data_IF_142163509025
#
_entry.id   IF_142163509025
#
_cell.length_a   1.000
_cell.length_b   1.000
_cell.length_c   1.000
_cell.angle_alpha   90.00
_cell.angle_beta   90.00
_cell.angle_gamma   90.00
#
_symmetry.space_group_name_H-M   'P 1'
#
loop_
_entity.id
_entity.type
_entity.pdbx_description
1 polymer ?
#
# COMPACT_ATOMS: atom_id res chain seq x y z
N UNK A 1 36.42 -2.22 -5.72
CA UNK A 1 37.67 -3.09 -5.24
C UNK A 1 37.07 -4.23 -3.90
N UNK A 2 37.41 -5.29 -3.72
CA UNK A 2 36.63 -5.94 -2.85
C UNK A 2 37.48 -5.74 -1.67
N UNK A 3 36.85 -5.25 -0.49
CA UNK A 3 37.42 -5.24 0.72
C UNK A 3 37.87 -6.60 1.23
N UNK A 4 39.15 -7.15 1.32
CA UNK A 4 40.04 -8.24 1.38
C UNK A 4 39.18 -9.94 2.15
N UNK A 5 38.01 -9.63 2.17
CA UNK A 5 37.34 -10.97 1.90
C UNK A 5 36.23 -11.06 0.90
N UNK A 6 36.47 -10.44 -0.24
CA UNK A 6 35.49 -11.06 -1.23
C UNK A 6 34.12 -10.35 -1.16
N UNK A 7 33.53 -9.91 -0.53
CA UNK A 7 32.62 -8.67 -0.12
C UNK A 7 32.79 -7.83 -0.75
N UNK A 8 32.41 -7.93 -2.34
CA UNK A 8 32.26 -6.64 -3.17
C UNK A 8 30.68 -5.96 -2.68
N UNK A 9 30.77 -4.78 -2.26
CA UNK A 9 29.61 -4.06 -1.51
C UNK A 9 29.02 -4.01 -3.01
N UNK A 10 27.87 -4.39 -3.61
CA UNK A 10 27.60 -3.77 -4.97
C UNK A 10 25.98 -2.87 -4.99
N UNK A 11 25.36 -2.00 -5.40
CA UNK A 11 24.29 -1.52 -5.68
C UNK A 11 23.23 -2.75 -6.15
N UNK A 12 22.26 -3.09 -5.62
CA UNK A 12 21.16 -3.67 -6.01
C UNK A 12 19.66 -3.09 -7.03
N UNK A 13 19.54 -3.69 -7.61
CA UNK A 13 18.50 -2.90 -8.45
C UNK A 13 17.33 -3.54 -7.78
N UNK A 14 16.26 -2.24 -7.99
CA UNK A 14 14.82 -1.82 -7.19
C UNK A 14 14.21 -3.21 -6.88
N UNK A 15 14.21 -3.84 -8.52
CA UNK A 15 12.89 -5.20 -8.87
C UNK A 15 13.71 -6.37 -7.84
N UNK A 16 15.70 -6.21 -7.84
CA UNK A 16 16.00 -7.39 -6.91
C UNK A 16 15.51 -7.22 -5.52
N UNK A 17 15.46 -6.20 -5.05
CA UNK A 17 15.25 -5.55 -3.78
C UNK A 17 13.61 -6.17 -3.51
N UNK A 18 13.06 -5.53 -4.24
CA UNK A 18 11.16 -6.11 -4.70
C UNK A 18 11.09 -7.57 -4.46
N UNK A 19 11.66 -8.24 -5.40
CA UNK A 19 11.73 -9.78 -5.09
C UNK A 19 12.27 -10.52 -3.92
N UNK A 20 13.19 -9.80 -2.94
CA UNK A 20 13.77 -9.94 -2.15
C UNK A 20 12.76 -10.13 -0.23
N UNK A 21 12.46 -8.88 -0.66
CA UNK A 21 11.54 -7.96 0.36
C UNK A 21 10.23 -7.74 0.21
N UNK A 22 9.59 -8.07 -0.86
CA UNK A 22 8.18 -8.01 -1.49
C UNK A 22 7.12 -8.92 -0.04
N UNK A 23 7.46 -10.18 0.63
CA UNK A 23 6.45 -10.74 1.19
C UNK A 23 6.59 -10.79 2.55
N UNK A 24 8.10 -10.22 2.95
CA UNK A 24 8.54 -10.71 4.13
C UNK A 24 8.20 -9.06 4.96
N UNK A 25 8.08 -7.93 4.03
CA UNK A 25 8.76 -6.99 4.60
C UNK A 25 7.85 -5.77 3.96
N UNK A 26 7.50 -5.10 2.50
CA UNK A 26 7.38 -4.44 2.40
C UNK A 26 5.96 -3.90 1.91
N UNK A 27 5.15 -5.88 1.81
CA UNK A 27 3.72 -5.54 1.94
C UNK A 27 2.89 -5.61 3.41
N UNK A 28 4.24 -5.94 4.54
CA UNK A 28 3.83 -6.10 6.23
C UNK A 28 4.27 -4.45 6.00
N UNK A 29 5.22 -3.69 5.72
CA UNK A 29 5.09 -2.69 5.94
C UNK A 29 4.23 -1.19 5.13
N UNK A 30 3.50 -1.64 4.38
CA UNK A 30 2.04 -0.90 3.69
C UNK A 30 1.40 -1.26 3.85
N UNK A 31 0.57 -2.76 4.70
CA UNK A 31 -0.84 -2.75 5.57
C UNK A 31 -0.20 -2.35 6.91
N UNK A 32 0.78 -2.03 7.10
CA UNK A 32 0.75 -1.63 8.79
C UNK A 32 1.22 -0.18 8.66
N UNK A 33 1.20 0.67 7.71
CA UNK A 33 1.01 1.73 7.49
C UNK A 33 -0.24 2.46 7.32
N UNK A 34 -0.75 1.64 6.25
CA UNK A 34 -2.42 1.93 6.05
C UNK A 34 -3.40 1.38 7.39
N UNK A 35 -2.93 0.56 8.09
CA UNK A 35 -3.70 0.65 9.24
C UNK A 35 -3.57 1.33 10.35
N UNK A 36 -2.18 2.37 10.62
CA UNK A 36 -2.01 3.36 11.21
C UNK A 36 -2.58 4.39 10.99
N UNK A 37 -2.70 4.53 9.30
CA UNK A 37 -3.52 5.98 8.74
C UNK A 37 -5.00 5.73 8.93
N UNK A 38 -5.32 3.98 8.98
CA UNK A 38 -6.72 4.17 9.59
C UNK A 38 -7.19 4.14 10.84
N UNK A 39 -6.32 3.87 12.20
CA UNK A 39 -6.42 4.48 13.18
C UNK A 39 -6.48 6.02 13.74
N UNK A 40 -5.92 6.62 12.75
CA UNK A 40 -5.59 7.93 12.86
C UNK A 40 -6.76 8.92 12.22
N UNK A 41 -7.18 8.41 11.42
CA UNK A 41 -8.75 8.40 11.01
C UNK A 41 -9.94 8.30 11.61
N UNK A 42 -9.78 7.15 12.29
CA UNK A 42 -11.42 6.77 12.97
C UNK A 42 -11.41 6.12 14.28
N UNK A 43 -9.84 6.27 15.08
CA UNK A 43 -9.64 5.82 16.34
C UNK A 43 -9.91 7.28 16.94
N UNK A 44 -9.75 6.71 18.22
CA UNK A 44 -10.27 7.86 19.76
C UNK A 44 -8.65 7.77 20.23
N UNK A 45 -7.95 8.72 20.50
CA UNK A 45 -6.91 8.66 20.93
C UNK A 45 -6.54 9.56 22.25
N UNK A 46 -7.59 8.90 23.09
CA UNK A 46 -8.08 8.86 24.84
C UNK A 46 -6.86 8.13 25.54
N UNK A 47 -5.98 9.11 26.31
CA UNK A 47 -5.36 8.64 27.06
C UNK A 47 -6.15 8.35 28.46
N UNK A 48 -7.62 8.21 28.58
CA UNK A 48 -7.73 8.35 29.57
C UNK A 48 -9.45 7.32 29.69
N UNK A 49 -10.03 7.06 31.23
CA UNK A 49 -11.07 6.27 31.02
C UNK A 49 -11.63 7.50 31.85
N UNK A 50 -11.67 8.80 31.61
CA UNK A 50 -12.61 9.41 32.10
C UNK A 50 -13.99 9.34 32.41
N UNK A 51 -14.61 8.99 33.88
CA UNK A 51 -16.14 9.32 34.42
C UNK A 51 -15.99 9.93 35.51
N UNK A 52 -17.05 10.20 35.83
CA UNK A 52 -17.66 10.77 36.84
C UNK A 52 -17.23 10.47 38.51
N UNK A 53 -17.76 9.08 38.02
CA UNK A 53 -17.37 7.85 38.86
C UNK A 53 -15.70 7.74 39.50
N UNK A 54 -14.92 8.43 38.82
CA UNK A 54 -13.53 8.20 39.45
C UNK A 54 -13.56 9.41 40.60
N UNK A 55 -14.55 10.20 40.61
CA UNK A 55 -14.57 10.94 41.67
C UNK A 55 -16.12 10.86 42.55
N UNK A 56 -16.74 9.89 42.16
CA UNK A 56 -17.85 9.86 42.86
C UNK A 56 -18.18 10.28 44.33
N UNK A 57 -17.38 10.11 45.16
CA UNK A 57 -17.45 10.94 46.84
C UNK A 57 -17.31 12.63 46.25
N UNK A 58 -16.93 13.35 45.73
CA UNK A 58 -16.72 14.49 45.07
C UNK A 58 -17.97 14.72 44.45
N UNK A 59 -19.33 14.06 43.93
CA UNK A 59 -20.17 13.97 43.41
C UNK A 59 -20.78 14.29 44.34
N UNK A 60 -21.01 13.71 45.69
CA UNK A 60 -21.80 12.47 46.35
C UNK A 60 -22.74 11.88 45.56
N UNK A 61 -22.26 10.45 45.34
CA UNK A 61 -22.95 10.02 44.19
C UNK A 61 -23.75 10.53 43.30
N UNK A 62 -24.04 11.65 42.75
CA UNK A 62 -25.11 11.91 42.37
C UNK A 62 -24.54 12.21 40.43
N UNK A 63 -24.94 11.78 39.52
CA UNK A 63 -24.27 12.13 38.49
C UNK A 63 -24.29 13.83 37.82
N UNK A 64 -23.19 14.41 37.62
CA UNK A 64 -23.26 16.03 37.60
C UNK A 64 -22.98 16.06 35.79
N UNK A 65 -23.44 17.23 35.47
CA UNK A 65 -23.49 17.45 34.12
C UNK A 65 -22.31 16.88 33.10
N UNK A 66 -22.20 16.50 32.15
CA UNK A 66 -20.95 15.80 31.41
C UNK A 66 -20.01 16.88 31.15
N UNK A 67 -20.22 18.32 30.87
CA UNK A 67 -19.29 19.24 31.18
C UNK A 67 -18.63 19.66 32.10
N UNK A 68 -19.27 18.99 33.46
CA UNK A 68 -18.51 19.59 34.49
C UNK A 68 -17.92 18.61 35.03
N UNK A 69 -17.88 17.40 35.08
CA UNK A 69 -17.08 16.28 35.20
C UNK A 69 -16.16 16.09 34.54
N UNK A 70 -16.25 16.04 33.07
CA UNK A 70 -15.49 16.21 32.16
C UNK A 70 -14.26 16.95 32.07
N UNK A 71 -14.39 18.60 32.39
CA UNK A 71 -13.54 19.58 32.89
C UNK A 71 -12.52 19.27 34.10
N UNK A 72 -13.25 18.58 35.08
CA UNK A 72 -12.50 18.57 36.43
C UNK A 72 -11.63 17.21 35.99
N UNK A 73 -12.21 16.28 35.49
CA UNK A 73 -11.28 14.69 35.15
C UNK A 73 -9.93 15.13 34.36
N UNK A 74 -10.10 15.88 33.34
CA UNK A 74 -9.00 16.19 32.68
C UNK A 74 -7.88 17.46 33.60
N UNK A 75 -8.55 18.37 34.39
CA UNK A 75 -7.66 19.62 35.63
C UNK A 75 -7.13 18.43 36.97
N UNK A 76 -7.95 17.85 36.82
CA UNK A 76 -7.52 16.67 38.48
C UNK A 76 -6.17 15.41 37.82
N UNK A 77 -6.50 14.64 37.30
CA UNK A 77 -5.73 13.53 36.42
C UNK A 77 -4.52 13.79 35.42
N UNK A 78 -4.69 15.11 35.38
CA UNK A 78 -3.60 15.41 33.64
C UNK A 78 -2.34 14.92 33.79
N UNK A 79 -1.73 13.99 34.50
CA UNK A 79 -0.68 13.24 34.55
C UNK A 79 -1.18 12.07 33.79
N UNK A 80 -2.41 11.04 33.88
CA UNK A 80 -2.96 10.07 33.03
C UNK A 80 -4.27 10.50 32.06
N UNK A 81 -4.02 11.62 32.28
CA UNK A 81 -5.63 11.67 31.37
C UNK A 81 -4.98 13.42 30.45
N UNK A 82 -5.07 13.06 29.26
CA UNK A 82 -4.46 14.06 28.33
C UNK A 82 -5.70 14.49 27.31
N UNK A 83 -6.65 15.35 26.95
CA UNK A 83 -7.57 15.83 26.36
C UNK A 83 -6.88 14.84 24.93
N UNK A 84 -8.08 14.42 24.10
CA UNK A 84 -8.12 13.90 23.04
C UNK A 84 -7.70 14.89 21.73
N UNK A 85 -6.24 15.27 21.78
CA UNK A 85 -5.50 15.67 20.34
C UNK A 85 -5.03 15.49 19.47
N UNK A 86 -4.73 16.08 18.28
CA UNK A 86 -3.75 15.06 17.56
C UNK A 86 -2.58 14.82 17.89
N UNK A 87 -2.09 15.50 18.69
CA UNK A 87 -0.79 15.40 19.43
C UNK A 87 -0.46 14.12 20.09
N UNK A 88 -1.93 13.03 20.94
CA UNK A 88 -1.92 11.85 21.58
C UNK A 88 -1.64 11.16 20.50
N UNK A 89 -1.71 11.04 19.55
CA UNK A 89 -1.81 10.12 18.50
C UNK A 89 0.24 9.90 17.97
N UNK A 90 0.42 10.82 17.76
CA UNK A 90 1.87 10.70 17.34
C UNK A 90 2.55 9.94 18.47
N UNK A 91 2.06 10.75 19.95
CA UNK A 91 2.87 10.06 20.88
C UNK A 91 3.12 8.62 20.83
N UNK A 92 1.61 8.19 20.93
CA UNK A 92 1.12 6.74 20.91
C UNK A 92 1.96 5.51 19.79
N UNK A 93 1.61 6.38 18.69
CA UNK A 93 2.16 5.71 17.36
C UNK A 93 3.53 6.09 16.37
N UNK A 94 4.35 6.76 17.52
CA UNK A 94 5.85 7.06 16.60
C UNK A 94 6.08 5.23 16.70
N UNK A 95 6.03 4.49 17.25
CA UNK A 95 7.58 3.15 17.30
C UNK A 95 6.77 2.22 16.43
N UNK A 96 5.44 2.10 16.29
CA UNK A 96 4.61 1.54 15.17
C UNK A 96 4.88 2.12 13.40
N UNK A 97 4.88 3.39 13.38
CA UNK A 97 5.35 4.76 12.04
C UNK A 97 6.98 3.94 11.82
N UNK A 98 8.04 3.78 13.09
CA UNK A 98 9.43 3.78 13.19
C UNK A 98 9.36 2.12 12.33
N UNK A 99 8.55 1.25 12.65
CA UNK A 99 8.64 -0.20 12.63
C UNK A 99 8.30 -0.28 10.93
N UNK A 100 7.08 0.70 9.93
CA UNK A 100 6.51 0.52 9.48
C UNK A 100 7.56 0.95 8.29
N UNK A 101 8.30 2.22 8.63
CA UNK A 101 9.25 3.07 8.05
C UNK A 101 10.25 1.87 7.66
N UNK A 102 11.08 1.11 8.80
CA UNK A 102 12.39 0.34 8.48
C UNK A 102 11.81 -0.83 7.61
N UNK A 103 10.78 -1.48 8.06
CA UNK A 103 10.25 -2.30 6.71
C UNK A 103 9.79 -1.85 5.33
N UNK A 104 9.48 -0.43 5.14
CA UNK A 104 9.48 -0.21 3.71
C UNK A 104 11.16 0.27 2.88
N UNK A 105 11.67 1.30 3.86
CA UNK A 105 13.42 1.83 3.57
C UNK A 105 14.26 1.58 4.10
N UNK A 106 14.31 0.86 5.28
CA UNK A 106 15.97 0.15 5.68
C UNK A 106 16.50 -0.54 4.08
N UNK A 107 16.15 -1.48 3.15
CA UNK A 107 16.88 -1.21 2.19
C UNK A 107 17.43 -0.68 1.31
N UNK A 108 16.48 0.45 0.94
CA UNK A 108 17.40 1.34 0.11
C UNK A 108 18.62 2.10 1.13
N UNK A 109 18.42 2.54 2.34
CA UNK A 109 19.54 3.24 3.33
C UNK A 109 20.72 2.36 3.02
N UNK A 110 20.55 1.08 3.28
CA UNK A 110 21.56 -0.11 3.07
C UNK A 110 22.18 -0.34 1.72
N UNK A 111 21.68 0.06 0.67
CA UNK A 111 21.79 0.35 -0.57
C UNK A 111 22.64 0.82 -1.23
N UNK A 112 23.92 0.57 -1.69
CA UNK A 112 24.87 1.87 -2.06
C UNK A 112 24.64 2.80 -3.00
N UNK A 113 24.61 3.73 -3.08
CA UNK A 113 23.99 4.65 -3.88
C UNK A 113 22.42 4.90 -4.15
N UNK A 114 21.60 3.72 -3.42
CA UNK A 114 20.18 3.57 -3.15
C UNK A 114 19.46 4.90 -3.52
N UNK A 115 19.74 6.13 -3.01
CA UNK A 115 19.33 7.67 -3.25
C UNK A 115 20.29 8.06 -4.34
N UNK A 116 20.82 7.85 -5.14
CA UNK A 116 21.64 8.45 -6.11
C UNK A 116 20.51 8.59 -7.92
N UNK A 117 20.15 10.00 -7.91
CA UNK A 117 19.08 10.35 -8.66
C UNK A 117 18.94 9.11 -10.52
N UNK A 118 20.32 9.04 -10.74
CA UNK A 118 20.80 8.43 -12.30
C UNK A 118 20.25 7.51 -11.43
N UNK A 119 20.62 6.42 -10.68
CA UNK A 119 20.75 5.13 -10.72
C UNK A 119 19.01 4.66 -10.02
N UNK A 120 18.33 5.80 -9.54
CA UNK A 120 16.80 5.56 -8.91
C UNK A 120 16.28 5.65 -10.34
N UNK A 121 16.58 5.81 -11.44
CA UNK A 121 15.66 6.10 -12.45
C UNK A 121 16.23 4.85 -13.30
N UNK A 122 17.34 4.04 -13.50
CA UNK A 122 17.69 3.20 -14.13
C UNK A 122 16.87 2.14 -13.28
N UNK A 123 16.81 1.75 -11.82
CA UNK A 123 16.14 1.31 -11.32
C UNK A 123 14.70 1.08 -11.29
N UNK A 124 13.88 2.35 -11.91
CA UNK A 124 12.30 2.24 -12.05
C UNK A 124 12.76 1.96 -13.12
N UNK A 125 12.98 2.34 -14.44
CA UNK A 125 13.18 1.89 -16.10
C UNK A 125 12.95 0.04 -16.15
N UNK A 126 13.84 -0.69 -15.13
CA UNK A 126 14.36 -1.94 -14.99
C UNK A 126 13.01 -2.48 -14.53
N UNK A 127 12.50 -1.73 -13.16
CA UNK A 127 11.23 -2.61 -12.37
C UNK A 127 10.56 -2.51 -13.17
N UNK A 128 9.69 -1.32 -13.58
CA UNK A 128 8.77 -1.40 -14.18
C UNK A 128 8.52 -2.21 -15.85
N UNK A 129 10.03 -2.58 -16.65
CA UNK A 129 10.03 -3.48 -17.72
C UNK A 129 9.43 -5.37 -16.99
N UNK A 130 10.30 -5.06 -16.08
CA UNK A 130 10.19 -6.65 -14.97
C UNK A 130 8.73 -6.72 -14.65
N UNK A 131 7.98 -5.79 -13.67
CA UNK A 131 6.87 -5.83 -13.95
C UNK A 131 5.54 -6.44 -15.56
N UNK A 132 5.90 -6.27 -16.54
CA UNK A 132 5.48 -6.03 -17.55
C UNK A 132 5.81 -7.48 -18.45
N UNK A 133 6.90 -8.36 -17.79
CA UNK A 133 7.13 -9.79 -18.73
C UNK A 133 6.43 -10.89 -18.04
N UNK A 134 6.00 -11.72 -18.56
CA UNK A 134 5.39 -12.77 -18.39
C UNK A 134 5.35 -13.85 -19.37
N UNK A 135 7.16 -13.88 -19.28
CA UNK A 135 8.11 -15.74 -19.19
C UNK A 135 7.64 -16.48 -18.16
N UNK A 136 8.18 -17.85 -18.43
CA UNK A 136 8.01 -18.87 -17.42
C UNK A 136 9.40 -18.82 -16.54
N UNK A 137 10.10 -18.04 -16.68
CA UNK A 137 11.46 -17.83 -16.23
C UNK A 137 11.21 -16.83 -14.81
N UNK A 138 12.26 -17.04 -13.75
CA UNK A 138 12.02 -16.83 -12.42
C UNK A 138 12.19 -15.15 -12.77
N UNK A 139 13.02 -14.81 -14.02
CA UNK A 139 13.39 -13.08 -14.47
C UNK A 139 12.22 -12.65 -14.39
N UNK A 140 11.23 -13.13 -14.19
CA UNK A 140 10.43 -12.53 -15.17
C UNK A 140 9.21 -12.22 -13.88
N UNK A 141 8.40 -11.47 -14.11
CA UNK A 141 7.32 -11.03 -12.73
C UNK A 141 6.50 -12.08 -12.36
N UNK A 142 5.64 -12.94 -13.65
CA UNK A 142 4.71 -13.64 -13.63
C UNK A 142 5.35 -15.45 -13.16
N UNK A 143 6.89 -15.30 -13.35
CA UNK A 143 7.61 -16.40 -13.15
C UNK A 143 8.38 -16.20 -11.21
N UNK A 144 8.22 -15.00 -11.13
CA UNK A 144 8.54 -14.76 -9.77
C UNK A 144 7.58 -15.14 -8.85
N UNK A 145 6.71 -14.24 -8.74
CA UNK A 145 4.88 -14.45 -8.36
C UNK A 145 4.28 -15.57 -8.16
N UNK A 146 4.51 -16.34 -9.35
CA UNK A 146 4.39 -18.10 -9.26
C UNK A 146 5.35 -18.59 -8.45
N UNK A 147 6.08 -18.81 -8.06
CA UNK A 147 7.16 -19.53 -7.76
C UNK A 147 7.29 -19.22 -5.92
N UNK A 148 7.20 -17.92 -5.44
CA UNK A 148 6.50 -17.29 -4.35
C UNK A 148 5.51 -17.87 -3.81
N UNK A 149 4.29 -18.22 -5.17
CA UNK A 149 2.96 -19.12 -3.94
C UNK A 149 3.39 -20.47 -4.20
N UNK A 150 3.91 -21.07 -4.43
CA UNK A 150 4.46 -22.43 -4.62
C UNK A 150 4.01 -23.06 -3.87
N UNK A 151 4.95 -22.73 -2.23
CA UNK A 151 4.76 -23.99 -1.22
C UNK A 151 3.40 -23.96 -0.80
N UNK A 152 2.37 -23.07 -1.34
CA UNK A 152 0.99 -23.17 -1.26
C UNK A 152 0.34 -24.34 -2.00
N UNK A 153 0.97 -24.92 -2.85
CA UNK A 153 0.17 -26.17 -3.42
C UNK A 153 1.02 -27.37 -2.56
N UNK A 154 2.03 -27.34 -2.31
CA UNK A 154 2.89 -28.33 -1.25
C UNK A 154 2.07 -28.45 0.45
N UNK A 155 1.16 -27.34 0.74
CA UNK A 155 0.55 -26.92 1.95
C UNK A 155 -0.27 -27.98 2.44
N UNK A 156 -0.42 -27.60 4.11
CA UNK A 156 -0.96 -28.81 4.52
C UNK A 156 -2.90 -27.92 4.57
N UNK A 157 -4.19 -28.88 4.46
CA UNK A 157 -5.16 -28.36 4.21
C UNK A 157 -5.21 -27.08 5.42
N UNK A 158 -4.94 -27.69 6.88
CA UNK A 158 -5.44 -26.97 7.71
C UNK A 158 -4.25 -25.46 7.84
N UNK A 159 -3.00 -25.93 7.37
CA UNK A 159 -2.02 -24.62 6.89
C UNK A 159 -2.94 -23.37 6.31
N UNK A 160 -3.52 -23.87 4.92
CA UNK A 160 -4.83 -22.84 4.14
C UNK A 160 -5.71 -22.52 4.92
N UNK A 161 -6.54 -23.45 5.85
CA UNK A 161 -7.15 -23.22 6.50
C UNK A 161 -6.69 -22.12 7.47
N UNK A 162 -5.90 -21.95 8.01
CA UNK A 162 -5.22 -20.93 9.52
C UNK A 162 -4.86 -19.38 8.31
N UNK A 163 -4.36 -19.64 6.97
CA UNK A 163 -4.34 -18.74 6.11
C UNK A 163 -5.56 -17.83 5.64
N UNK A 164 -6.37 -18.67 5.54
CA UNK A 164 -7.72 -18.27 5.29
C UNK A 164 -8.04 -17.72 5.81
N UNK A 165 -8.12 -17.73 7.69
CA UNK A 165 -8.79 -17.19 8.59
C UNK A 165 -8.52 -15.83 9.13
N UNK A 166 -6.80 -16.01 8.75
CA UNK A 166 -5.64 -14.90 9.45
C UNK A 166 -6.66 -13.41 7.78
N UNK A 167 -6.29 -14.15 6.33
CA UNK A 167 -7.36 -12.67 5.44
C UNK A 167 -7.74 -12.29 6.00
N UNK A 168 -9.15 -13.17 6.45
CA UNK A 168 -10.62 -12.47 6.68
C UNK A 168 -10.50 -11.07 7.15
N UNK A 169 -9.48 -10.97 7.82
CA UNK A 169 -9.40 -9.51 8.75
C UNK A 169 -9.52 -8.51 7.81
N UNK A 170 -8.86 -8.53 6.21
CA UNK A 170 -9.20 -7.05 5.19
C UNK A 170 -10.78 -7.00 5.08
N UNK A 171 -11.33 -8.02 4.90
CA UNK A 171 -13.12 -7.75 4.56
C UNK A 171 -14.16 -7.81 6.50
N UNK A 172 -13.19 -8.17 7.23
CA UNK A 172 -13.74 -7.53 8.46
C UNK A 172 -13.40 -5.75 8.75
N UNK A 173 -12.11 -5.61 8.53
CA UNK A 173 -11.88 -4.02 7.94
C UNK A 173 -12.85 -3.42 7.25
N UNK A 174 -13.19 -3.71 5.95
CA UNK A 174 -14.12 -3.44 4.99
C UNK A 174 -14.95 -2.95 5.50
N UNK A 175 -15.65 -4.01 6.37
CA UNK A 175 -17.20 -4.11 6.97
C UNK A 175 -17.57 -3.34 7.92
N UNK A 176 -16.14 -3.15 8.66
CA UNK A 176 -16.03 -2.15 9.73
C UNK A 176 -16.37 -0.64 9.27
N UNK A 177 -15.62 -0.28 8.43
CA UNK A 177 -15.33 1.02 7.60
C UNK A 177 -17.17 0.73 6.95
N UNK A 178 -17.33 0.06 6.00
CA UNK A 178 -18.57 0.29 5.90
C UNK A 178 -19.52 0.44 6.90
N UNK A 179 -20.36 0.04 7.72
CA UNK A 179 -20.96 0.23 8.65
C UNK A 179 -20.38 1.22 9.23
N UNK A 180 -19.29 1.94 9.94
CA UNK A 180 -18.79 3.69 10.47
C UNK A 180 -19.32 4.31 9.49
N UNK A 181 -19.16 4.46 7.95
CA UNK A 181 -19.96 5.27 7.10
C UNK A 181 -21.32 5.47 6.95
N UNK A 182 -22.13 4.25 6.93
CA UNK A 182 -23.48 3.99 6.62
C UNK A 182 -23.83 4.34 8.43
N UNK A 183 -23.37 4.47 9.50
CA UNK A 183 -23.79 4.88 10.75
C UNK A 183 -23.67 6.69 10.09
N UNK A 184 -22.69 6.95 9.87
CA UNK A 184 -22.40 8.38 9.73
C UNK A 184 -23.31 9.39 9.08
N UNK A 185 -23.79 8.48 7.79
CA UNK A 185 -24.80 9.34 6.71
C UNK A 185 -26.49 8.71 7.48
N UNK A 186 -26.51 8.04 8.15
CA UNK A 186 -27.79 7.42 8.24
C UNK A 186 -28.34 8.28 10.03
N UNK A 187 -27.54 8.54 10.56
CA UNK A 187 -27.65 8.76 11.90
C UNK A 187 -26.55 10.25 12.38
N UNK A 188 -26.19 10.07 12.03
CA UNK A 188 -25.14 11.79 12.78
C UNK A 188 -25.04 13.02 11.41
N UNK A 189 -25.43 12.87 10.42
CA UNK A 189 -25.41 13.92 9.23
C UNK A 189 -26.97 14.22 9.56
N UNK A 190 -28.20 13.23 9.85
CA UNK A 190 -29.19 13.33 10.04
C UNK A 190 -29.70 13.70 11.22
N UNK A 191 -29.00 13.94 12.33
CA UNK A 191 -29.22 14.54 13.63
C UNK A 191 -30.35 13.39 14.10
N UNK A 192 -30.09 12.13 13.94
CA UNK A 192 -31.02 11.04 15.12
C UNK A 192 -29.84 10.57 15.43
N UNK A 193 -30.59 9.74 16.49
CA UNK A 193 -30.19 8.63 17.24
C UNK A 193 -30.93 7.18 16.80
N UNK A 194 -30.06 6.25 17.33
CA UNK A 194 -30.75 4.84 16.82
C UNK A 194 -31.86 4.69 17.77
N UNK A 195 -31.85 5.28 18.97
CA UNK A 195 -33.09 5.15 19.32
C UNK A 195 -34.39 5.63 18.98
N UNK A 196 -34.11 6.75 18.44
CA UNK A 196 -35.36 7.51 17.93
C UNK A 196 -35.90 7.01 16.70
N UNK A 197 -34.98 5.99 15.81
CA UNK A 197 -35.66 5.34 14.33
C UNK A 197 -36.40 4.19 14.70
N UNK A 198 -36.93 4.07 13.27
CA UNK A 198 -37.49 2.81 12.74
C UNK A 198 -36.23 1.38 13.08
N UNK A 199 -36.69 0.60 13.95
CA UNK A 199 -35.87 -0.96 14.38
C UNK A 199 -35.05 -1.10 13.46
N UNK A 200 -36.07 -0.93 11.89
CA UNK A 200 -35.36 -1.98 10.28
C UNK A 200 -34.56 -1.06 9.82
N UNK A 201 -34.44 0.54 9.64
CA UNK A 201 -32.74 0.41 9.16
C UNK A 201 -31.81 -0.02 9.37
N UNK A 202 -31.35 -0.11 10.74
CA UNK A 202 -29.93 -0.77 11.31
C UNK A 202 -29.75 -2.48 10.07
N UNK A 203 -31.13 -3.23 9.79
CA UNK A 203 -31.57 -4.12 9.37
C UNK A 203 -31.06 -3.56 7.50
N UNK A 204 -31.97 -3.02 7.46
CA UNK A 204 -31.75 -2.34 6.01
C UNK A 204 -30.24 -2.36 5.82
N UNK A 205 -29.63 -1.25 6.46
CA UNK A 205 -28.19 -1.35 6.17
C UNK A 205 -26.93 -2.55 6.24
N UNK A 206 -27.35 -3.55 7.04
CA UNK A 206 -27.05 -4.94 7.15
C UNK A 206 -26.93 -5.78 5.47
N UNK A 207 -28.25 -5.72 5.50
CA UNK A 207 -28.98 -6.13 4.13
C UNK A 207 -28.16 -6.26 3.22
N UNK A 208 -28.49 -4.28 2.45
CA UNK A 208 -27.49 -3.87 1.62
C UNK A 208 -25.79 -3.89 1.34
N UNK A 209 -25.18 -3.99 2.86
CA UNK A 209 -23.89 -5.04 2.78
C UNK A 209 -23.32 -6.54 2.20
N UNK A 210 -24.43 -7.08 2.63
CA UNK A 210 -24.67 -8.67 1.93
C UNK A 210 -25.13 -8.42 0.40
N UNK A 211 -26.06 -7.54 -0.26
CA UNK A 211 -25.96 -7.62 -1.26
C UNK A 211 -25.11 -6.51 -2.23
N UNK A 212 -24.44 -5.74 -1.53
CA UNK A 212 -22.87 -5.41 -2.24
C UNK A 212 -21.94 -6.38 -2.29
N UNK A 213 -21.75 -7.32 -1.01
CA UNK A 213 -20.88 -8.51 -1.66
C UNK A 213 -21.19 -9.41 -2.51
N UNK A 214 -22.41 -9.87 -2.38
CA UNK A 214 -23.17 -10.69 -3.77
C UNK A 214 -23.27 -9.94 -4.94
N UNK A 215 -23.09 -8.61 -5.23
CA UNK A 215 -22.78 -8.15 -6.36
C UNK A 215 -21.36 -8.03 -6.78
N UNK A 216 -20.56 -7.70 -6.07
CA UNK A 216 -18.99 -7.94 -6.24
C UNK A 216 -18.45 -9.36 -6.20
N UNK A 217 -18.97 -10.32 -5.67
CA UNK A 217 -19.00 -11.71 -6.26
C UNK A 217 -19.31 -12.01 -8.07
N UNK A 218 -20.40 -11.32 -8.03
CA UNK A 218 -20.98 -11.68 -9.54
C UNK A 218 -20.60 -11.00 -10.53
N UNK A 219 -20.11 -9.91 -9.97
CA UNK A 219 -19.00 -9.09 -11.37
C UNK A 219 -17.53 -9.66 -10.75
N UNK A 220 -16.97 -9.97 -10.13
CA UNK A 220 -15.78 -10.96 -10.35
C UNK A 220 -15.64 -12.24 -11.08
N UNK A 221 -17.43 -12.48 -11.31
CA UNK A 221 -17.58 -14.14 -11.64
C UNK A 221 -17.54 -13.67 -12.95
N UNK A 222 -18.45 -12.59 -13.41
CA UNK A 222 -18.91 -12.32 -15.10
C UNK A 222 -17.76 -11.96 -15.53
N UNK A 223 -16.59 -10.90 -14.84
CA UNK A 223 -15.47 -10.46 -15.23
C UNK A 223 -14.15 -11.18 -15.87
N UNK A 224 -14.63 -12.61 -14.78
CA UNK A 224 -13.68 -13.90 -15.06
C UNK A 224 -13.74 -14.78 -16.56
N UNK A 225 -15.40 -14.89 -16.84
CA UNK A 225 -15.61 -14.98 -18.26
C UNK A 225 -15.82 -14.12 -19.05
N UNK A 226 -15.93 -13.27 -19.27
CA UNK A 226 -15.85 -12.23 -19.88
C UNK A 226 -13.92 -12.19 -20.64
N UNK A 227 -12.92 -11.86 -19.77
CA UNK A 227 -11.83 -11.99 -19.94
C UNK A 227 -11.22 -13.39 -20.67
N UNK A 228 -11.96 -14.60 -20.32
CA UNK A 228 -11.58 -15.66 -21.32
C UNK A 228 -11.89 -15.44 -22.65
N UNK A 229 -12.99 -14.82 -22.74
CA UNK A 229 -13.63 -14.75 -24.17
C UNK A 229 -13.25 -13.49 -25.02
N UNK A 230 -12.16 -12.64 -24.44
CA UNK A 230 -11.95 -11.43 -25.06
C UNK A 230 -10.13 -11.60 -25.48
N UNK A 231 -10.11 -12.45 -26.45
CA UNK A 231 -8.86 -12.19 -27.68
C UNK A 231 -9.08 -11.48 -28.55
N UNK A 232 -9.31 -10.13 -28.21
CA UNK A 232 -9.86 -9.07 -29.07
C UNK A 232 -8.49 -8.33 -29.93
N UNK A 233 -8.63 -8.39 -31.33
CA UNK A 233 -7.21 -6.93 -32.02
C UNK A 233 -7.10 -6.05 -31.03
N UNK A 234 -6.10 -5.71 -30.76
CA UNK A 234 -5.59 -4.23 -29.99
C UNK A 234 -6.08 -3.47 -30.46
N UNK A 235 -6.30 -2.87 -31.34
CA UNK A 235 -7.60 -1.67 -31.69
C UNK A 235 -8.39 -1.58 -30.85
N UNK A 236 -9.20 -2.66 -30.89
CA UNK A 236 -10.19 -2.49 -30.44
C UNK A 236 -10.89 -2.55 -28.63
N UNK A 237 -9.56 -2.62 -28.22
CA UNK A 237 -9.55 -3.24 -26.78
C UNK A 237 -8.94 -1.56 -26.25
N UNK A 238 -8.33 -0.69 -27.24
CA UNK A 238 -8.08 0.70 -26.96
C UNK A 238 -9.00 1.69 -26.92
N UNK A 239 -9.96 1.54 -27.81
CA UNK A 239 -11.24 1.78 -28.13
C UNK A 239 -12.23 1.59 -26.87
N UNK A 240 -12.42 0.01 -26.49
CA UNK A 240 -12.91 0.04 -24.90
C UNK A 240 -12.76 0.73 -23.58
N UNK A 241 -11.12 0.62 -23.57
CA UNK A 241 -10.10 0.96 -22.48
C UNK A 241 -10.23 2.90 -22.64
N UNK A 242 -10.68 3.57 -23.84
CA UNK A 242 -11.17 5.01 -23.45
C UNK A 242 -12.40 4.98 -23.12
N UNK A 243 -13.55 4.22 -23.75
CA UNK A 243 -14.78 4.60 -23.26
C UNK A 243 -15.11 4.07 -21.81
N UNK A 244 -14.55 2.67 -21.30
CA UNK A 244 -14.42 2.65 -19.79
C UNK A 244 -13.67 3.55 -19.03
N UNK A 245 -12.68 4.01 -19.19
CA UNK A 245 -12.33 5.38 -18.56
C UNK A 245 -12.88 6.94 -18.87
N UNK A 246 -13.19 7.07 -20.02
CA UNK A 246 -14.88 8.07 -19.65
C UNK A 246 -15.23 7.83 -19.08
N UNK A 247 -16.27 6.30 -19.38
CA UNK A 247 -17.55 6.31 -18.61
C UNK A 247 -17.17 5.67 -16.86
N UNK A 248 -15.90 5.84 -16.66
CA UNK A 248 -15.30 5.90 -15.02
C UNK A 248 -15.23 7.39 -14.85
N UNK A 249 -14.41 8.49 -15.69
CA UNK A 249 -14.78 9.80 -15.29
C UNK A 249 -15.62 10.60 -15.13
N UNK A 250 -17.03 9.94 -16.09
CA UNK A 250 -18.11 10.78 -15.76
C UNK A 250 -19.11 10.39 -14.42
N UNK A 251 -18.57 8.97 -14.14
CA UNK A 251 -19.15 8.58 -13.24
C UNK A 251 -18.48 9.01 -11.88
N UNK A 252 -17.31 9.39 -11.65
CA UNK A 252 -16.64 10.31 -10.45
C UNK A 252 -17.17 11.53 -10.54
N UNK A 253 -17.17 12.27 -11.61
CA UNK A 253 -17.71 13.54 -11.85
C UNK A 253 -19.25 14.05 -11.31
N UNK A 254 -20.40 12.54 -11.24
CA UNK A 254 -21.65 12.22 -10.80
C UNK A 254 -21.36 12.31 -9.35
N UNK A 255 -20.54 11.09 -9.46
CA UNK A 255 -20.48 11.03 -8.11
C UNK A 255 -20.21 12.10 -6.86
N UNK A 256 -19.22 13.11 -7.20
CA UNK A 256 -18.87 14.56 -6.83
C UNK A 256 -19.96 15.16 -6.49
N UNK A 257 -20.62 14.83 -7.55
CA UNK A 257 -21.64 16.17 -7.37
C UNK A 257 -23.20 15.79 -6.44
N UNK A 258 -23.11 14.70 -5.91
CA UNK A 258 -24.04 13.78 -5.31
C UNK A 258 -23.75 13.67 -3.78
N UNK A 259 -22.64 13.15 -3.73
CA UNK A 259 -21.95 12.86 -2.71
C UNK A 259 -20.27 13.59 -2.01
N UNK A 260 -20.50 13.74 -0.33
CA UNK A 260 -19.53 14.16 -0.53
C UNK A 260 -17.79 13.63 -0.48
N UNK A 261 -16.85 14.35 -0.72
CA UNK A 261 -15.28 14.00 -1.20
C UNK A 261 -15.48 12.76 -0.13
N UNK A 262 -15.05 13.00 0.91
CA UNK A 262 -15.12 11.82 2.29
C UNK A 262 -15.83 10.56 2.13
N UNK A 263 -17.37 10.34 1.66
CA UNK A 263 -18.10 9.67 1.26
C UNK A 263 -17.67 8.94 0.45
N UNK A 264 -16.80 9.65 -0.83
CA UNK A 264 -15.97 8.56 -1.77
C UNK A 264 -14.79 8.27 -2.12
N UNK A 265 -13.91 8.61 -1.16
CA UNK A 265 -12.83 8.24 -0.66
C UNK A 265 -13.18 7.00 0.58
N UNK A 266 -14.51 6.66 1.29
CA UNK A 266 -14.20 5.46 2.30
C UNK A 266 -14.92 4.09 1.35
N UNK A 267 -15.90 4.77 0.09
CA UNK A 267 -16.55 3.81 -0.78
C UNK A 267 -14.90 3.38 -1.45
N UNK A 268 -14.13 4.22 -2.12
CA UNK A 268 -13.06 3.44 -2.67
C UNK A 268 -12.02 2.42 -1.87
N UNK A 269 -11.64 2.78 -0.51
CA UNK A 269 -11.22 2.13 0.45
C UNK A 269 -12.14 1.08 0.44
N UNK A 270 -13.26 0.90 0.71
CA UNK A 270 -14.08 -0.22 1.12
C UNK A 270 -14.31 -1.59 -0.47
N UNK A 271 -14.06 -0.89 -1.26
CA UNK A 271 -14.16 -1.67 -2.72
C UNK A 271 -12.57 -2.30 -2.88
N UNK A 272 -11.34 -1.33 -2.40
CA UNK A 272 -9.87 -1.79 -2.75
C UNK A 272 -9.89 -3.26 -1.45
N UNK A 273 -10.33 -3.02 -0.39
CA UNK A 273 -9.94 -3.91 0.58
C UNK A 273 -10.64 -5.29 0.57
N UNK A 274 -11.79 -5.14 -0.40
CA UNK A 274 -12.72 -6.20 -1.07
C UNK A 274 -11.97 -6.84 -1.63
N UNK A 275 -11.20 -5.92 -3.03
CA UNK A 275 -10.75 -6.68 -3.99
C UNK A 275 -9.51 -7.08 -3.19
N UNK A 276 -8.78 -6.68 -2.38
CA UNK A 276 -7.31 -7.05 -1.86
C UNK A 276 -7.92 -8.04 -1.55
N UNK A 277 -9.04 -8.28 -0.34
CA UNK A 277 -9.32 -9.91 0.09
C UNK A 277 -10.01 -10.50 -0.76
N UNK A 278 -10.09 -10.50 -1.85
CA UNK A 278 -10.45 -11.57 -2.72
C UNK A 278 -9.41 -11.89 -3.65
N UNK A 279 -8.34 -11.31 -3.79
CA UNK A 279 -6.97 -11.43 -4.22
C UNK A 279 -6.69 -12.32 -3.50
N UNK A 280 -7.08 -12.42 -2.30
CA UNK A 280 -5.96 -13.08 -0.82
C UNK A 280 -6.63 -14.74 -0.72
N UNK A 281 -8.28 -14.57 -1.08
CA UNK A 281 -8.74 -16.02 -0.77
C UNK A 281 -8.50 -16.58 -2.08
N UNK A 282 -8.15 -16.31 -3.20
CA UNK A 282 -7.92 -16.78 -4.63
C UNK A 282 -6.76 -17.08 -4.48
N UNK A 283 -5.61 -16.50 -4.00
CA UNK A 283 -4.63 -17.57 -3.82
C UNK A 283 -4.48 -18.60 -2.76
N UNK A 284 -4.94 -18.42 -1.59
CA UNK A 284 -5.37 -19.49 -0.30
C UNK A 284 -6.26 -20.77 -1.41
N UNK A 285 -6.91 -20.46 -2.02
CA UNK A 285 -7.62 -21.35 -3.03
C UNK A 285 -6.66 -21.89 -4.10
N UNK A 286 -5.60 -21.83 -4.43
CA UNK A 286 -5.27 -22.66 -5.42
C UNK A 286 -5.23 -21.39 -6.72
N UNK A 287 -6.05 -20.80 -6.97
CA UNK A 287 -6.38 -19.70 -8.21
C UNK A 287 -5.56 -18.66 -8.86
N UNK A 288 -4.45 -18.87 -8.11
CA UNK A 288 -3.25 -17.73 -8.34
C UNK A 288 -2.97 -17.71 -9.80
N UNK A 289 -2.73 -19.05 -10.31
CA UNK A 289 -2.86 -18.61 -12.20
C UNK A 289 -4.08 -18.37 -12.97
N UNK A 290 -5.03 -17.78 -12.13
CA UNK A 290 -6.12 -17.13 -12.94
C UNK A 290 -5.75 -16.13 -13.96
N UNK A 291 -6.18 -15.60 -14.67
CA UNK A 291 -5.74 -14.62 -15.59
C UNK A 291 -6.04 -13.09 -14.82
N UNK A 292 -7.61 -13.25 -14.32
CA UNK A 292 -7.67 -12.35 -13.44
C UNK A 292 -7.11 -11.91 -12.09
N UNK A 293 -6.56 -12.63 -11.50
CA UNK A 293 -6.14 -12.47 -10.32
C UNK A 293 -4.80 -12.20 -10.49
N UNK A 294 -4.01 -12.86 -11.22
CA UNK A 294 -2.73 -12.37 -12.06
C UNK A 294 -2.61 -10.43 -12.25
N UNK A 295 -4.01 -10.26 -13.10
CA UNK A 295 -3.92 -8.67 -13.00
C UNK A 295 -4.07 -8.29 -11.88
N UNK A 296 -5.02 -8.30 -11.32
CA UNK A 296 -4.87 -7.67 -9.76
C UNK A 296 -3.97 -7.73 -8.93
N UNK A 297 -3.24 -9.08 -9.19
CA UNK A 297 -1.80 -9.15 -7.98
C UNK A 297 -0.58 -8.04 -8.88
N UNK A 298 -0.97 -8.10 -10.19
CA UNK A 298 0.43 -7.11 -10.98
C UNK A 298 0.46 -5.40 -10.70
N UNK A 299 -1.25 -5.39 -10.58
CA UNK A 299 -1.78 -3.96 -10.05
C UNK A 299 -1.34 -3.36 -8.42
N UNK A 300 -1.53 -4.59 -7.71
CA UNK A 300 -1.31 -4.79 -6.71
C UNK A 300 0.19 -4.53 -6.15
N UNK A 301 1.01 -5.44 -6.71
CA UNK A 301 2.43 -5.10 -6.54
C UNK A 301 3.05 -3.86 -7.42
N UNK A 302 2.58 -3.26 -8.39
CA UNK A 302 2.70 -1.68 -9.08
C UNK A 302 2.03 -0.59 -7.74
N UNK A 303 1.28 -0.87 -7.57
CA UNK A 303 0.99 -0.12 -6.14
C UNK A 303 1.55 0.24 -4.86
N UNK A 304 2.25 -0.89 -4.73
CA UNK A 304 3.10 -1.18 -3.27
C UNK A 304 4.17 -0.55 -3.80
N UNK A 305 4.73 -1.26 -4.91
CA UNK A 305 5.84 -0.34 -5.47
C UNK A 305 6.45 0.96 -5.56
N UNK A 306 5.50 1.53 -6.12
CA UNK A 306 4.66 3.39 -6.14
C UNK A 306 5.12 3.90 -4.81
N UNK A 307 4.24 3.35 -3.85
CA UNK A 307 4.39 3.37 -2.27
C UNK A 307 5.43 3.72 -1.63
N UNK A 308 6.22 2.62 -2.02
CA UNK A 308 7.68 2.14 -1.22
C UNK A 308 8.73 3.27 -2.29
N UNK A 309 8.76 2.93 -3.42
CA UNK A 309 9.98 3.83 -4.29
C UNK A 309 9.49 5.35 -4.51
N UNK A 310 8.51 5.50 -4.52
CA UNK A 310 8.36 6.77 -4.60
C UNK A 310 8.44 8.19 -3.90
N UNK A 311 8.41 7.92 -2.84
CA UNK A 311 9.06 9.02 -1.41
C UNK A 311 10.73 8.68 -2.23
N UNK A 312 10.94 7.51 -2.44
CA UNK A 312 12.69 7.34 -2.24
C UNK A 312 13.28 8.22 -4.03
N UNK A 313 12.54 8.25 -5.11
CA UNK A 313 12.87 8.99 -6.00
C UNK A 313 12.77 10.43 -5.72
N UNK A 314 11.58 10.99 -5.07
CA UNK A 314 11.13 12.20 -4.63
C UNK A 314 12.21 12.65 -3.88
N UNK A 315 12.92 12.24 -2.78
CA UNK A 315 14.49 11.85 -1.90
C UNK A 315 15.20 12.33 -2.73
N UNK A 316 15.33 11.23 -3.89
CA UNK A 316 16.71 11.36 -5.01
C UNK A 316 17.20 12.56 -5.85
N UNK A 317 15.67 12.82 -5.85
CA UNK A 317 15.44 14.11 -7.51
C UNK A 317 15.58 15.97 -6.00
N UNK A 318 14.59 15.58 -5.37
CA UNK A 318 15.42 17.07 -4.82
C UNK A 318 16.06 17.00 -3.67
N UNK A 319 16.75 15.85 -2.88
CA UNK A 319 17.83 15.96 -1.54
C UNK A 319 18.95 15.71 -2.58
N UNK A 320 19.46 15.39 -3.25
CA UNK A 320 20.96 14.89 -3.66
C UNK A 320 22.00 14.80 -3.21
N UNK A 321 21.93 15.92 -1.71
CA UNK A 321 23.37 15.79 -0.68
C UNK A 321 23.09 14.79 0.34
N UNK A 322 21.94 13.99 0.10
CA UNK A 322 21.50 12.56 1.36
C UNK A 322 22.24 11.50 0.63
N UNK A 323 22.01 11.35 -0.82
CA UNK A 323 23.00 10.61 -1.01
C UNK A 323 24.47 10.34 -1.04
N UNK A 324 25.22 11.76 -0.70
CA UNK A 324 26.72 11.92 -0.04
C UNK A 324 26.78 11.76 1.02
N UNK A 325 25.35 12.28 1.63
CA UNK A 325 25.92 11.84 3.19
C UNK A 325 25.34 9.95 4.13
N UNK A 326 24.50 9.55 3.06
CA UNK A 326 24.21 8.11 3.24
C UNK A 326 26.03 7.24 3.33
N UNK A 327 26.43 8.05 1.84
CA UNK A 327 27.85 7.05 1.36
C UNK A 327 28.54 7.37 2.56
N UNK A 328 29.01 8.63 3.29
CA UNK A 328 30.01 8.94 4.05
C UNK A 328 29.70 8.30 5.56
N UNK A 329 28.35 8.27 6.09
CA UNK A 329 28.01 7.91 7.42
C UNK A 329 28.00 6.33 7.14
N UNK A 330 27.02 5.30 6.08
CA UNK A 330 27.20 4.08 5.98
C UNK A 330 28.56 3.05 5.06
N UNK A 331 29.00 3.94 4.48
CA UNK A 331 30.19 3.20 3.86
C UNK A 331 31.50 3.71 4.26
N UNK A 332 32.74 3.14 4.34
CA UNK A 332 33.86 3.49 4.39
C UNK A 332 34.51 4.66 3.63
N UNK A 333 35.67 5.09 4.37
CA UNK A 333 36.29 6.78 3.26
C UNK A 333 36.51 5.58 2.01
N UNK A 334 37.28 4.74 1.69
CA UNK A 334 38.16 4.50 1.04
C UNK A 334 36.85 3.46 -0.40
N UNK A 335 35.57 3.53 0.33
CA UNK A 335 34.53 2.96 -1.00
C UNK A 335 33.61 4.05 -1.05
N UNK A 336 33.45 5.26 -0.24
CA UNK A 336 33.06 6.15 -0.80
C UNK A 336 34.11 6.87 -2.32
N UNK A 337 35.24 7.33 -2.18
CA UNK A 337 36.24 7.15 -2.73
C UNK A 337 36.43 6.76 -4.53
N UNK A 338 36.32 5.46 -4.24
CA UNK A 338 35.90 4.54 -5.14
C UNK A 338 34.41 5.06 -5.83
N UNK A 339 33.52 4.91 -5.45
CA UNK A 339 32.44 5.29 -5.63
C UNK A 339 32.13 6.72 -6.73
N UNK A 340 32.76 7.60 -5.89
CA UNK A 340 33.23 8.85 -6.40
C UNK A 340 34.14 8.77 -8.11
N UNK A 341 34.91 7.73 -7.98
CA UNK A 341 35.92 7.51 -9.02
C UNK A 341 34.61 6.75 -10.66
N UNK A 342 34.22 6.06 -9.46
CA UNK A 342 33.34 5.46 -10.92
C UNK A 342 32.09 6.25 -11.33
N UNK A 343 31.53 7.38 -10.50
CA UNK A 343 30.75 8.16 -11.35
C UNK A 343 31.24 8.80 -12.20
N UNK A 344 32.34 9.71 -11.71
CA UNK A 344 33.42 10.39 -13.19
C UNK A 344 33.48 9.56 -14.52
N UNK A 345 34.09 7.56 -14.21
CA UNK A 345 34.27 7.41 -15.59
C UNK A 345 33.04 7.01 -15.71
N UNK A 346 31.59 6.83 -15.71
CA UNK A 346 30.60 6.99 -16.43
C UNK A 346 30.23 7.54 -16.84
N UNK A 347 30.38 9.25 -16.32
CA UNK A 347 30.26 9.99 -16.79
C UNK A 347 31.05 10.71 -18.11
N UNK A 348 32.55 10.07 -18.25
CA UNK A 348 33.08 10.63 -19.30
C UNK A 348 33.17 8.95 -20.01
N UNK A 349 31.90 7.96 -19.95
CA UNK A 349 32.21 6.93 -20.82
C UNK A 349 30.92 7.32 -22.02
N UNK A 350 29.83 7.61 -21.23
CA UNK A 350 28.36 8.80 -21.72
C UNK A 350 28.77 10.35 -22.85
N UNK A 351 29.87 10.78 -22.50
CA UNK A 351 30.67 11.70 -23.71
C UNK A 351 31.43 11.59 -24.63
N UNK A 352 31.69 9.89 -24.81
CA UNK A 352 32.40 9.89 -26.19
C UNK A 352 31.42 9.72 -27.27
N UNK A 353 31.32 10.25 -28.19
CA UNK A 353 30.30 9.81 -29.48
C UNK A 353 30.71 8.94 -29.94
N UNK A 354 29.94 7.70 -30.35
CA UNK A 354 30.10 6.67 -30.65
C UNK A 354 30.63 6.84 -32.37
N UNK A 355 32.24 6.19 -32.70
CA UNK A 355 32.46 6.37 -34.03
C UNK A 355 31.85 5.70 -34.86
N UNK A 356 31.39 6.70 -36.11
CA UNK A 356 30.69 6.60 -37.25
C UNK A 356 31.01 4.84 -37.78
N UNK A 357 30.00 4.00 -37.65
CA UNK A 357 30.19 2.61 -38.83
C UNK A 357 30.95 3.16 -40.18
N UNK A 358 31.91 2.78 -40.08
CA UNK A 358 33.16 3.02 -41.47
C UNK A 358 32.04 2.20 -42.39
N UNK A 359 31.51 2.80 -43.42
CA UNK A 359 30.99 2.25 -44.78
C UNK A 359 31.94 1.30 -45.70
N UNK A 360 32.14 0.24 -45.40
CA UNK A 360 32.75 -1.00 -46.27
C UNK A 360 32.22 -0.72 -47.79
N UNK A 361 33.43 0.52 -48.77
CA UNK A 361 33.73 0.50 -49.97
C UNK A 361 33.27 -0.95 -50.46
N UNK A 362 32.10 -1.65 -51.33
CA UNK A 362 32.36 -2.22 -51.78
C UNK A 362 33.44 -2.49 -53.18
N UNK A 363 33.70 -3.14 -53.64
CA UNK A 363 34.96 -3.15 -54.74
C UNK A 363 34.23 -3.51 -55.80
N UNK A 364 33.40 -2.79 -57.04
CA UNK A 364 32.99 -3.37 -57.81
C UNK A 364 34.45 -4.35 -59.03
N UNK A 365 33.98 -5.78 -59.27
CA UNK A 365 34.15 -6.42 -60.18
C UNK A 365 33.02 -6.34 -61.10
#
# INVERSE_FOLDING_TARGET
RATGRGFTIKHEKFAELFRFYAFSHFYRGVELSFLLLLFYAYGTFSWCNCSWMLEADFYNNVEPLPYEWKTRCYANFYQSCVLPTNQNYGIMSYSLWLIAATWMWAPFFFNPSGLDWDKCIDDYSDWQQWLTTKNDSSESWLGWWANELEYLEHSTPFSRLVQFVRKTRFLLVAVGLYLQMMFRLAYTEQNMTVADDFALKPYIILGALVVLLLILACAGYASGRVAKKMTFKQKRLRKLKFHLTFAGLAGLIAALLYFNLRTIVEIALIVLLVAYWVLQIAIVRLGFRHAMIETIAALFDRSVGWIIFGPVLFIAMFMPFLSAFQQRVMFNQAFTSGLEVSKLFSNDAVTKPDPAPKKKKKRDE
#
